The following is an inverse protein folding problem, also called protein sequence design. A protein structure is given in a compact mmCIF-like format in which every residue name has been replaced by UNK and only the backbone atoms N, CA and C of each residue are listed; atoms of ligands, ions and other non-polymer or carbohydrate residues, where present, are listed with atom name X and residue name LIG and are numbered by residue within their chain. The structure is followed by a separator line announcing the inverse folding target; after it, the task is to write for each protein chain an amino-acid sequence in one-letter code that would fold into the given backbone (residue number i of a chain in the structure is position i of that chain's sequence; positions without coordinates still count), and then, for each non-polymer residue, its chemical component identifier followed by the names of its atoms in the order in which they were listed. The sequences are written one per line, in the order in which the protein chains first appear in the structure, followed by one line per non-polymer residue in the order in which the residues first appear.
data_IF_670973979288
#
_entry.id   IF_670973979288
#
_cell.length_a   1.000
_cell.length_b   1.000
_cell.length_c   1.000
_cell.angle_alpha   90.00
_cell.angle_beta   90.00
_cell.angle_gamma   90.00
#
_symmetry.space_group_name_H-M   'P 1'
#
loop_
_entity.id
_entity.type
_entity.pdbx_description
1 polymer ?
#
# COMPACT_ATOMS: atom_id res chain seq x y z
N UNK A 1 -40.27 9.00 30.28
CA UNK A 1 -40.28 8.86 31.51
C UNK A 1 -40.81 7.33 32.03
N UNK A 2 -39.82 6.74 32.74
CA UNK A 2 -39.29 7.01 34.48
C UNK A 2 -38.11 5.99 34.14
N UNK A 3 -36.95 6.48 35.28
CA UNK A 3 -35.58 6.35 35.23
C UNK A 3 -34.87 5.44 36.53
N UNK A 4 -34.12 5.15 36.37
CA UNK A 4 -32.94 4.80 37.31
C UNK A 4 -33.29 4.79 38.93
N UNK A 5 -32.95 3.57 39.80
CA UNK A 5 -31.68 3.05 40.68
C UNK A 5 -31.76 1.94 40.60
N UNK A 6 -29.89 1.88 40.67
CA UNK A 6 -29.26 1.61 42.09
C UNK A 6 -29.50 0.63 42.90
N UNK A 7 -28.82 -0.09 43.76
CA UNK A 7 -27.76 -0.44 44.52
C UNK A 7 -27.09 -1.56 44.66
N UNK A 8 -25.61 -2.18 44.81
CA UNK A 8 -25.38 -2.96 46.02
C UNK A 8 -25.37 -4.58 46.23
N UNK A 9 -24.20 -5.46 46.02
CA UNK A 9 -24.27 -5.91 46.77
C UNK A 9 -22.34 -6.51 46.48
N UNK A 10 -21.50 -6.10 47.64
CA UNK A 10 -20.11 -6.43 47.62
C UNK A 10 -20.39 -7.79 48.62
N UNK A 11 -19.95 -8.57 48.76
CA UNK A 11 -18.98 -9.78 49.96
C UNK A 11 -17.79 -10.17 48.96
N UNK A 12 -16.65 -9.83 49.75
CA UNK A 12 -15.22 -10.66 50.04
C UNK A 12 -15.43 -11.55 51.21
N UNK A 13 -14.89 -12.65 50.83
CA UNK A 13 -13.76 -13.76 52.06
C UNK A 13 -13.90 -14.85 51.49
N UNK A 14 -12.92 -16.35 51.66
CA UNK A 14 -11.27 -15.79 51.72
C UNK A 14 -10.77 -17.31 51.73
N UNK A 15 -9.22 -17.09 51.48
CA UNK A 15 -8.10 -17.44 51.46
C UNK A 15 -8.11 -19.57 51.61
N UNK A 16 -7.03 -19.88 51.25
CA UNK A 16 -6.43 -21.06 51.74
C UNK A 16 -6.54 -22.26 50.86
N UNK A 17 -6.10 -23.08 50.56
CA UNK A 17 -4.26 -23.14 50.17
C UNK A 17 -4.26 -24.86 49.39
N UNK A 18 -2.98 -24.96 49.20
CA UNK A 18 -2.36 -26.60 48.52
C UNK A 18 -3.33 -27.04 47.61
N UNK A 19 -2.11 -27.75 46.42
CA UNK A 19 -1.70 -28.92 45.76
C UNK A 19 -0.61 -28.77 45.57
N UNK A 20 0.49 -29.14 46.01
CA UNK A 20 1.84 -29.72 45.25
C UNK A 20 1.59 -31.34 45.15
N UNK A 21 1.50 -32.19 43.96
CA UNK A 21 2.08 -33.74 44.76
C UNK A 21 2.82 -33.57 43.20
N UNK A 22 3.66 -34.54 43.72
CA UNK A 22 4.93 -35.38 42.60
C UNK A 22 4.43 -36.47 41.83
N UNK A 23 4.92 -36.44 40.86
CA UNK A 23 5.35 -38.02 40.60
C UNK A 23 6.45 -38.54 39.92
N UNK A 24 7.24 -39.15 40.84
CA UNK A 24 8.67 -39.61 41.07
C UNK A 24 8.65 -40.37 39.78
N UNK A 25 9.87 -40.69 39.09
CA UNK A 25 10.04 -42.39 38.03
C UNK A 25 11.64 -42.17 38.58
N UNK A 26 11.70 -43.49 39.59
CA UNK A 26 12.99 -44.21 40.20
C UNK A 26 13.87 -45.00 39.01
N UNK A 27 15.18 -43.93 38.85
CA UNK A 27 16.34 -45.79 38.45
C UNK A 27 17.62 -45.19 39.12
N UNK A 28 17.70 -46.02 39.34
CA UNK A 28 18.68 -46.63 40.89
C UNK A 28 20.10 -46.81 39.98
N UNK A 29 21.32 -46.64 40.26
CA UNK A 29 22.50 -47.14 40.60
C UNK A 29 23.62 -47.37 39.06
N UNK A 30 24.69 -47.11 39.44
CA UNK A 30 26.11 -47.77 39.43
C UNK A 30 27.14 -46.29 39.87
N UNK A 31 27.87 -46.50 40.66
CA UNK A 31 29.01 -45.78 40.55
C UNK A 31 30.07 -46.23 40.13
N UNK A 32 31.32 -45.52 39.96
CA UNK A 32 32.46 -45.40 40.63
C UNK A 32 33.53 -44.17 39.88
N UNK A 33 34.36 -44.21 40.63
CA UNK A 33 35.20 -42.90 40.76
C UNK A 33 36.66 -42.75 39.61
N UNK A 34 36.97 -42.39 39.11
CA UNK A 34 37.93 -41.73 38.78
C UNK A 34 38.83 -39.77 38.51
N UNK A 35 39.41 -39.68 38.76
CA UNK A 35 39.64 -38.21 38.00
C UNK A 35 40.88 -37.64 37.39
N UNK A 36 40.71 -37.49 36.48
CA UNK A 36 41.58 -36.65 35.58
C UNK A 36 41.22 -35.53 34.49
N UNK A 37 41.86 -34.71 35.04
CA UNK A 37 42.46 -33.63 33.95
C UNK A 37 42.05 -32.60 32.90
N UNK A 38 41.58 -31.34 33.23
CA UNK A 38 40.87 -30.23 32.34
C UNK A 38 42.33 -30.12 31.56
N UNK A 39 43.03 -29.90 30.14
CA UNK A 39 43.61 -29.28 29.64
C UNK A 39 43.83 -27.68 29.85
N UNK A 40 44.70 -27.17 30.08
CA UNK A 40 44.63 -25.57 30.05
C UNK A 40 45.06 -25.79 28.55
N UNK A 41 44.47 -24.50 27.86
CA UNK A 41 44.61 -24.31 26.59
C UNK A 41 45.64 -23.18 27.05
N UNK A 42 47.06 -23.26 26.75
CA UNK A 42 48.14 -22.17 26.35
C UNK A 42 47.97 -21.12 25.83
N UNK A 43 47.67 -20.32 25.32
CA UNK A 43 47.70 -19.25 24.51
C UNK A 43 48.88 -18.97 23.89
N UNK A 44 49.91 -19.58 22.68
CA UNK A 44 50.90 -19.20 22.56
C UNK A 44 50.50 -17.74 21.85
N UNK A 45 51.32 -17.07 22.08
CA UNK A 45 51.52 -15.25 21.83
C UNK A 45 52.10 -15.13 19.99
N UNK A 46 51.44 -15.33 19.23
CA UNK A 46 52.12 -14.41 17.83
C UNK A 46 52.76 -13.33 17.62
N UNK A 47 53.98 -13.76 17.22
CA UNK A 47 54.92 -12.41 17.18
C UNK A 47 54.45 -11.54 16.22
N UNK A 48 54.32 -10.09 16.53
CA UNK A 48 54.40 -9.06 16.08
C UNK A 48 55.06 -8.71 14.21
N UNK A 49 54.64 -9.19 13.34
CA UNK A 49 55.21 -8.68 12.13
C UNK A 49 55.13 -7.35 11.67
N UNK A 50 55.59 -6.85 11.39
CA UNK A 50 55.75 -5.31 10.89
C UNK A 50 54.78 -4.54 9.68
N UNK A 51 54.63 -3.27 10.10
CA UNK A 51 53.42 -2.39 8.97
C UNK A 51 53.84 -2.90 7.51
N UNK A 52 52.74 -2.97 7.09
CA UNK A 52 52.39 -2.46 5.59
C UNK A 52 51.09 -2.07 5.40
N UNK A 53 50.73 -0.78 4.97
CA UNK A 53 49.99 -0.07 4.19
C UNK A 53 48.78 -1.08 3.40
N UNK A 54 47.54 -1.20 4.08
CA UNK A 54 46.57 -1.29 3.23
C UNK A 54 45.35 -0.14 3.37
N UNK A 55 44.85 0.05 1.57
CA UNK A 55 43.87 0.61 1.66
C UNK A 55 42.38 0.79 2.24
N UNK A 56 41.89 1.54 3.23
CA UNK A 56 40.98 1.58 3.61
C UNK A 56 39.47 1.22 2.82
N UNK A 57 39.17 0.26 2.96
CA UNK A 57 37.67 0.29 2.84
C UNK A 57 36.85 0.69 3.67
N UNK A 58 35.40 1.42 3.25
CA UNK A 58 34.52 2.12 4.22
C UNK A 58 33.76 0.78 5.02
N UNK A 59 34.13 0.42 6.40
CA UNK A 59 33.33 -0.27 6.96
C UNK A 59 31.71 -0.25 6.65
N UNK A 60 30.49 -0.98 6.69
CA UNK A 60 28.87 -0.74 6.45
C UNK A 60 28.67 0.30 7.94
N UNK A 61 28.30 1.31 7.76
CA UNK A 61 27.67 2.15 9.15
C UNK A 61 26.35 1.07 9.12
N UNK A 62 26.49 -0.26 10.34
CA UNK A 62 25.16 -0.48 11.14
C UNK A 62 24.77 0.74 11.68
N UNK A 63 23.26 1.17 10.77
CA UNK A 63 22.53 2.23 11.56
C UNK A 63 22.61 1.86 12.56
N UNK A 64 22.72 1.81 13.96
CA UNK A 64 21.82 1.36 14.90
C UNK A 64 20.69 2.22 15.35
N UNK A 65 19.64 1.38 14.68
CA UNK A 65 18.22 2.47 15.20
C UNK A 65 18.69 2.41 16.42
N UNK A 66 18.37 3.72 16.99
CA UNK A 66 18.81 4.59 18.27
C UNK A 66 17.50 4.40 18.77
N UNK A 67 16.83 3.79 19.77
CA UNK A 67 15.74 3.94 20.35
C UNK A 67 15.80 4.83 21.39
N UNK A 68 14.88 6.17 20.44
CA UNK A 68 15.11 7.01 21.59
C UNK A 68 13.86 6.99 21.98
N UNK A 69 14.19 6.19 23.39
CA UNK A 69 12.84 6.37 24.16
C UNK A 69 13.63 7.68 24.86
N UNK A 70 13.19 9.19 24.36
CA UNK A 70 13.14 10.38 25.04
C UNK A 70 11.82 10.79 25.87
N UNK A 71 12.36 10.27 27.63
CA UNK A 71 11.40 10.03 28.48
C UNK A 71 10.46 11.06 28.41
N UNK A 72 10.61 12.53 27.69
CA UNK A 72 10.20 13.76 27.67
C UNK A 72 9.56 14.37 26.28
N UNK A 73 8.98 12.69 25.59
CA UNK A 73 8.48 13.21 24.93
C UNK A 73 7.34 13.34 24.91
N UNK A 74 6.21 14.40 24.82
CA UNK A 74 4.94 14.19 25.42
C UNK A 74 3.95 13.03 24.50
N UNK A 75 3.34 12.37 24.93
CA UNK A 75 2.63 10.90 24.49
C UNK A 75 1.23 11.61 24.20
N UNK A 76 0.43 11.28 23.26
CA UNK A 76 -0.55 11.67 22.68
C UNK A 76 -2.01 11.00 23.58
N UNK A 77 -2.94 11.71 24.08
CA UNK A 77 -4.16 11.36 24.80
C UNK A 77 -4.41 10.30 24.74
N UNK A 78 -4.54 9.08 25.49
CA UNK A 78 -4.92 8.01 25.45
C UNK A 78 -4.33 6.73 25.47
N UNK A 79 -2.88 7.17 24.53
CA UNK A 79 -1.85 5.93 24.39
C UNK A 79 -1.09 6.03 25.74
N UNK A 80 -0.60 4.58 25.89
CA UNK A 80 0.35 4.57 27.28
C UNK A 80 1.86 4.20 27.17
N UNK A 81 2.06 3.81 26.20
CA UNK A 81 3.51 4.26 25.38
C UNK A 81 3.68 4.13 24.19
N UNK A 82 4.69 4.77 23.53
CA UNK A 82 5.22 4.79 22.46
C UNK A 82 5.47 3.08 21.88
N UNK A 83 6.02 2.45 22.38
CA UNK A 83 6.53 0.56 21.61
C UNK A 83 5.67 -0.40 22.52
N UNK A 84 5.64 -1.01 22.56
CA UNK A 84 5.16 -2.33 23.82
C UNK A 84 6.18 -2.66 23.96
N UNK A 85 5.97 -3.23 25.77
CA UNK A 85 7.23 -3.88 25.95
C UNK A 85 6.85 -5.20 25.72
N UNK A 86 6.11 -5.66 26.15
CA UNK A 86 5.92 -7.09 25.90
C UNK A 86 4.93 -7.23 24.16
N UNK A 87 5.59 -8.68 23.64
CA UNK A 87 5.17 -9.22 22.78
C UNK A 87 3.73 -9.16 22.78
N UNK A 88 3.08 -9.20 23.38
CA UNK A 88 1.36 -9.18 23.27
C UNK A 88 0.99 -8.07 23.68
N UNK A 89 0.38 -7.02 23.18
CA UNK A 89 -0.25 -6.06 23.95
C UNK A 89 -1.58 -5.60 23.13
N UNK A 90 -2.30 -4.48 23.85
CA UNK A 90 -3.46 -4.39 23.36
C UNK A 90 -3.64 -3.29 22.51
N UNK A 91 -3.52 -3.41 21.13
CA UNK A 91 -3.53 -2.39 19.88
C UNK A 91 -3.58 -1.30 20.01
N UNK A 92 -4.95 -0.71 20.59
CA UNK A 92 -5.71 0.35 21.18
C UNK A 92 -5.13 1.21 21.90
N UNK A 93 -3.92 1.18 22.63
CA UNK A 93 -3.13 1.46 23.51
C UNK A 93 -2.04 1.77 23.33
N UNK A 94 -1.51 1.67 21.86
CA UNK A 94 0.11 1.81 21.67
C UNK A 94 -0.40 2.60 19.77
N UNK A 95 0.35 3.25 19.51
CA UNK A 95 0.56 4.05 17.96
C UNK A 95 0.81 2.30 17.30
N UNK A 96 0.28 3.24 15.95
CA UNK A 96 0.16 1.79 14.64
C UNK A 96 1.58 2.12 14.76
N UNK A 97 2.39 1.02 14.72
CA UNK A 97 4.03 1.27 13.78
C UNK A 97 3.85 1.13 12.29
N UNK A 98 4.86 1.98 11.83
CA UNK A 98 5.24 2.22 10.67
C UNK A 98 6.42 1.43 10.03
N UNK A 99 6.16 0.96 8.81
CA UNK A 99 7.11 0.07 8.12
C UNK A 99 7.85 0.20 7.14
N UNK A 100 8.72 -0.05 6.76
CA UNK A 100 9.34 0.44 5.34
C UNK A 100 8.49 -0.70 4.33
N UNK A 101 8.46 0.19 3.00
CA UNK A 101 7.51 -0.58 2.25
C UNK A 101 7.92 -2.05 1.52
N UNK A 102 9.46 -2.93 1.72
CA UNK A 102 9.64 -3.83 1.02
C UNK A 102 9.70 -4.61 2.69
N UNK A 103 9.77 -4.22 3.79
CA UNK A 103 9.70 -4.95 4.83
C UNK A 103 7.64 -5.13 5.27
N UNK A 104 6.99 -4.28 4.57
CA UNK A 104 5.21 -4.62 4.97
C UNK A 104 5.29 -5.59 3.78
N UNK A 105 6.03 -5.71 2.26
CA UNK A 105 5.64 -6.41 1.08
C UNK A 105 5.61 -7.84 2.14
N UNK A 106 6.65 -8.38 2.39
CA UNK A 106 7.48 -9.44 3.26
C UNK A 106 6.63 -9.97 3.87
N UNK A 107 5.83 -9.05 4.49
CA UNK A 107 5.06 -9.45 5.77
C UNK A 107 3.30 -9.82 5.61
N UNK A 108 3.14 -9.33 4.46
CA UNK A 108 2.01 -9.16 3.73
C UNK A 108 1.89 -10.49 3.07
N UNK A 109 3.31 -11.04 2.25
CA UNK A 109 3.14 -12.50 1.84
C UNK A 109 3.33 -13.53 2.90
N UNK A 110 3.92 -13.31 4.22
CA UNK A 110 3.69 -14.16 5.25
C UNK A 110 2.91 -14.02 5.84
N UNK A 111 1.98 -13.12 5.98
CA UNK A 111 0.39 -13.31 6.71
C UNK A 111 -0.54 -14.34 5.40
N UNK A 112 -0.45 -14.34 4.89
CA UNK A 112 -1.08 -15.18 3.48
C UNK A 112 -0.85 -16.31 3.42
N UNK A 113 1.10 -16.64 4.04
CA UNK A 113 0.87 -17.89 3.76
C UNK A 113 0.34 -19.09 5.37
N UNK A 114 0.50 -18.51 6.48
CA UNK A 114 -0.06 -18.05 7.98
C UNK A 114 -1.81 -18.02 8.32
N UNK A 115 -2.10 -17.66 7.27
CA UNK A 115 -3.55 -17.63 6.97
C UNK A 115 -4.17 -18.64 5.93
N UNK A 116 -3.48 -19.42 5.62
CA UNK A 116 -3.40 -20.60 4.45
C UNK A 116 -4.39 -19.60 3.38
N UNK A 117 -3.99 -18.50 3.46
CA UNK A 117 -5.09 -17.45 2.04
C UNK A 117 -4.44 -17.77 0.43
N UNK A 118 -5.73 -17.39 -0.83
CA UNK A 118 -4.79 -17.31 -2.08
C UNK A 118 -4.03 -16.96 -2.26
N UNK A 119 -2.90 -17.13 -3.16
CA UNK A 119 -1.41 -16.86 -3.56
C UNK A 119 -1.69 -15.91 -4.27
N UNK A 120 -2.52 -15.72 -5.12
CA UNK A 120 -2.95 -14.63 -6.11
C UNK A 120 -4.08 -13.62 -5.60
N UNK A 121 -4.10 -12.89 -4.21
CA UNK A 121 -4.66 -12.04 -3.42
C UNK A 121 -4.28 -10.62 -4.09
N UNK A 122 -5.43 -9.70 -4.33
CA UNK A 122 -5.06 -8.23 -4.33
C UNK A 122 -4.56 -7.68 -3.55
N UNK A 123 -3.50 -7.02 -3.65
CA UNK A 123 -3.29 -5.79 -2.72
C UNK A 123 -3.48 -4.22 -2.93
N UNK A 124 -3.63 -3.53 -2.10
CA UNK A 124 -4.47 -2.33 -2.35
C UNK A 124 -3.63 -1.24 -1.52
N UNK A 125 -3.72 -0.55 -1.84
CA UNK A 125 -2.83 0.91 -1.48
C UNK A 125 -4.04 1.57 -1.24
N UNK A 126 -4.29 2.36 -0.18
CA UNK A 126 -4.93 3.27 0.47
C UNK A 126 -3.63 4.66 1.25
N UNK A 127 -3.95 5.66 0.12
CA UNK A 127 -3.40 7.27 0.82
C UNK A 127 -4.68 7.67 0.82
N UNK A 128 -4.22 8.40 2.05
CA UNK A 128 -4.64 9.84 2.53
C UNK A 128 -3.88 11.10 1.96
N UNK A 129 -4.93 11.93 1.26
CA UNK A 129 -4.71 12.96 1.02
C UNK A 129 -4.55 13.99 1.69
N UNK A 130 -3.76 15.43 1.75
CA UNK A 130 -3.94 16.32 2.51
C UNK A 130 -4.09 17.24 1.14
N UNK A 131 -5.74 17.48 0.64
CA UNK A 131 -6.25 18.45 -0.32
C UNK A 131 -6.16 19.74 0.17
N UNK A 132 -5.87 20.50 1.41
CA UNK A 132 -6.19 21.73 1.67
C UNK A 132 -4.68 22.11 1.02
N UNK A 133 -5.14 23.63 1.16
CA UNK A 133 -4.06 25.06 0.16
C UNK A 133 -3.92 25.61 1.36
N UNK A 134 -3.08 26.46 1.81
CA UNK A 134 -2.74 27.41 2.53
C UNK A 134 -3.86 28.43 2.39
N UNK A 135 -4.30 28.98 1.21
CA UNK A 135 -5.19 29.66 0.75
C UNK A 135 -7.05 28.74 0.92
N UNK A 136 -7.83 29.21 1.15
CA UNK A 136 -8.97 28.89 0.94
C UNK A 136 -9.70 27.71 -0.11
N UNK A 137 -8.57 27.92 -1.35
CA UNK A 137 -8.80 26.65 -2.32
C UNK A 137 -7.93 25.93 -1.85
N UNK A 138 -8.94 24.76 -2.40
CA UNK A 138 -8.91 23.08 -2.53
C UNK A 138 -8.01 22.20 -3.94
N UNK A 139 -7.73 21.24 -3.25
CA UNK A 139 -8.07 20.64 -4.66
C UNK A 139 -8.66 20.19 -5.01
N UNK A 140 -9.18 20.11 -6.63
CA UNK A 140 -10.31 19.51 -6.60
C UNK A 140 -9.72 17.72 -6.72
N UNK A 141 -11.03 17.15 -6.25
CA UNK A 141 -10.67 15.55 -6.33
C UNK A 141 -11.05 15.50 -7.93
N UNK A 142 -9.55 14.55 -8.64
CA UNK A 142 -9.02 14.17 -9.30
C UNK A 142 -9.23 12.60 -10.03
N UNK A 143 -9.40 11.82 -11.27
CA UNK A 143 -9.65 11.15 -11.62
C UNK A 143 -8.39 10.88 -12.36
N UNK A 144 -7.32 9.86 -12.33
CA UNK A 144 -6.31 9.86 -13.18
C UNK A 144 -6.12 8.55 -13.55
N UNK A 145 -5.40 8.04 -15.44
CA UNK A 145 -4.86 6.84 -15.38
C UNK A 145 -3.58 6.73 -15.49
N UNK A 146 -2.50 5.81 -15.09
CA UNK A 146 -1.34 5.49 -14.98
C UNK A 146 -1.30 4.36 -15.78
N UNK A 147 0.11 4.49 -16.51
CA UNK A 147 0.70 3.07 -16.98
C UNK A 147 1.79 2.08 -15.60
N UNK A 148 1.12 1.54 -15.56
CA UNK A 148 1.73 0.35 -14.56
C UNK A 148 2.97 -0.23 -15.39
N UNK A 149 4.11 -0.27 -14.60
CA UNK A 149 5.24 -1.15 -15.29
C UNK A 149 5.34 -2.42 -15.43
N UNK A 150 4.45 -3.20 -14.18
CA UNK A 150 4.08 -4.41 -13.92
C UNK A 150 2.87 -4.61 -14.14
N UNK A 151 2.42 -5.72 -14.83
CA UNK A 151 0.71 -5.44 -15.27
C UNK A 151 0.31 -6.26 -14.30
N UNK A 152 -1.37 -5.83 -13.96
CA UNK A 152 -2.13 -6.84 -12.83
C UNK A 152 -2.68 -7.72 -13.48
N UNK A 153 -3.34 -7.52 -14.49
CA UNK A 153 -4.30 -8.38 -15.11
C UNK A 153 -3.63 -8.65 -16.44
N UNK A 154 -3.67 -10.40 -17.31
CA UNK A 154 -3.26 -10.65 -18.70
C UNK A 154 -4.19 -9.56 -19.20
N UNK A 155 -5.73 -9.69 -19.37
CA UNK A 155 -6.58 -9.14 -19.99
C UNK A 155 -5.98 -7.62 -20.34
N UNK A 156 -6.31 -7.23 -22.05
CA UNK A 156 -6.32 -6.06 -21.61
C UNK A 156 -7.67 -5.31 -21.71
N UNK A 157 -7.73 -4.01 -21.28
CA UNK A 157 -8.70 -3.31 -20.93
C UNK A 157 -9.53 -2.97 -22.55
N UNK A 158 -10.87 -3.30 -22.39
CA UNK A 158 -11.53 -2.91 -23.44
C UNK A 158 -12.11 -1.62 -23.55
N UNK A 159 -11.82 -0.76 -24.89
CA UNK A 159 -11.55 0.85 -25.09
C UNK A 159 -12.76 0.69 -26.54
N UNK A 160 -13.49 1.38 -26.03
CA UNK A 160 -14.77 1.44 -27.11
C UNK A 160 -14.57 3.60 -27.67
N UNK A 161 -14.34 3.94 -29.08
CA UNK A 161 -13.55 4.99 -29.39
C UNK A 161 -15.01 5.39 -30.18
N UNK A 162 -15.80 6.64 -29.58
CA UNK A 162 -16.46 7.95 -29.94
C UNK A 162 -15.86 9.19 -31.19
N UNK A 163 -16.38 8.79 -32.12
CA UNK A 163 -15.76 9.49 -33.62
C UNK A 163 -16.86 9.70 -34.34
N UNK A 164 -17.30 11.02 -35.05
CA UNK A 164 -18.00 11.17 -36.56
C UNK A 164 -17.27 11.19 -37.34
N UNK A 165 -15.84 11.76 -37.10
CA UNK A 165 -14.87 11.84 -38.45
C UNK A 165 -14.05 10.20 -38.55
N UNK A 166 -14.44 10.24 -39.90
CA UNK A 166 -14.37 8.89 -40.49
C UNK A 166 -12.85 8.69 -40.43
N UNK A 167 -11.55 9.89 -40.71
CA UNK A 167 -10.61 9.54 -40.28
C UNK A 167 -9.66 9.29 -39.30
N UNK A 168 -10.65 9.49 -38.10
CA UNK A 168 -10.21 9.36 -36.66
C UNK A 168 -10.90 8.01 -36.33
N UNK A 169 -11.86 7.63 -36.70
CA UNK A 169 -12.25 6.38 -36.81
C UNK A 169 -11.64 5.05 -37.52
N UNK A 170 -10.47 5.37 -38.86
CA UNK A 170 -9.90 4.66 -39.22
C UNK A 170 -8.81 4.30 -38.26
N UNK A 171 -8.27 5.47 -38.20
CA UNK A 171 -6.97 5.74 -36.80
C UNK A 171 -7.32 4.64 -35.45
N UNK A 172 -8.33 4.76 -34.92
CA UNK A 172 -8.89 3.90 -34.19
C UNK A 172 -8.66 2.73 -34.23
N UNK A 173 -9.43 2.21 -35.53
CA UNK A 173 -9.54 0.77 -35.97
C UNK A 173 -8.04 -0.47 -36.38
N UNK A 174 -6.94 0.92 -36.79
CA UNK A 174 -5.70 0.57 -37.12
C UNK A 174 -5.05 0.73 -35.51
N UNK A 175 -5.02 1.05 -34.39
CA UNK A 175 -4.92 1.01 -33.13
C UNK A 175 -5.47 -0.29 -32.31
N UNK A 176 -6.17 -0.78 -32.90
CA UNK A 176 -7.25 -1.85 -32.73
C UNK A 176 -7.71 -1.78 -31.06
N UNK A 177 -8.74 -0.72 -31.53
CA UNK A 177 -9.71 -0.17 -30.80
C UNK A 177 -10.88 -1.80 -30.11
N UNK A 178 -11.38 -1.81 -29.32
CA UNK A 178 -12.45 -2.89 -29.55
C UNK A 178 -13.65 -2.76 -30.12
N UNK A 179 -14.26 -1.54 -29.95
CA UNK A 179 -15.38 -1.10 -31.01
C UNK A 179 -15.42 0.91 -31.45
N UNK A 180 -15.61 0.87 -32.61
CA UNK A 180 -15.05 2.44 -33.03
C UNK A 180 -16.88 2.29 -33.57
N UNK A 181 -17.34 3.74 -33.55
CA UNK A 181 -17.97 4.29 -34.43
C UNK A 181 -18.92 5.91 -33.74
N UNK A 182 -19.99 6.35 -34.73
CA UNK A 182 -20.68 7.59 -34.22
C UNK A 182 -21.67 7.42 -33.23
N UNK A 183 -22.48 8.10 -33.96
CA UNK A 183 -23.86 7.86 -33.33
C UNK A 183 -24.96 6.57 -33.28
N UNK A 184 -24.56 5.50 -34.09
CA UNK A 184 -25.24 4.35 -33.96
C UNK A 184 -24.65 3.75 -32.73
N UNK A 185 -23.92 3.78 -32.10
CA UNK A 185 -22.87 3.03 -31.16
C UNK A 185 -23.44 3.82 -29.52
N UNK A 186 -23.91 4.61 -29.88
CA UNK A 186 -25.08 5.27 -28.53
C UNK A 186 -26.10 4.85 -28.22
N UNK A 187 -26.98 4.05 -29.40
CA UNK A 187 -28.16 3.23 -28.91
C UNK A 187 -27.71 1.90 -28.72
N UNK A 188 -26.95 1.16 -29.40
CA UNK A 188 -25.81 -0.01 -28.93
C UNK A 188 -25.55 -0.14 -27.74
N UNK A 189 -24.96 0.73 -26.73
CA UNK A 189 -24.81 0.95 -25.40
C UNK A 189 -25.72 1.61 -24.00
N UNK A 190 -26.79 2.11 -25.37
CA UNK A 190 -27.89 2.35 -24.47
C UNK A 190 -28.79 1.27 -24.11
N UNK A 191 -28.63 0.24 -25.14
CA UNK A 191 -29.45 -1.34 -25.26
C UNK A 191 -28.57 -2.17 -24.63
N UNK A 192 -27.69 -1.93 -23.66
CA UNK A 192 -26.30 -2.99 -22.79
C UNK A 192 -25.85 -4.09 -24.07
N UNK A 193 -26.21 -3.82 -25.51
CA UNK A 193 -25.12 -4.49 -26.74
C UNK A 193 -23.81 -4.69 -26.47
N UNK A 194 -23.33 -3.38 -26.11
CA UNK A 194 -21.77 -2.85 -26.24
C UNK A 194 -21.55 -3.08 -24.80
N UNK A 195 -20.66 -3.37 -24.18
CA UNK A 195 -19.96 -3.16 -22.47
C UNK A 195 -18.51 -2.89 -23.27
N UNK A 196 -17.99 -1.68 -22.58
CA UNK A 196 -16.52 -1.40 -22.37
C UNK A 196 -15.93 -1.12 -21.08
N UNK A 197 -14.69 -1.30 -20.65
CA UNK A 197 -13.77 -0.90 -19.85
C UNK A 197 -14.11 0.77 -19.77
N UNK A 198 -13.66 1.68 -20.83
CA UNK A 198 -13.05 2.78 -20.75
C UNK A 198 -14.18 2.86 -22.41
N UNK A 199 -14.46 4.40 -22.54
CA UNK A 199 -14.95 5.03 -23.12
C UNK A 199 -14.19 5.78 -23.62
N UNK A 200 -14.15 6.67 -24.80
CA UNK A 200 -13.18 7.66 -25.07
C UNK A 200 -14.32 8.37 -26.25
N UNK A 201 -13.87 10.06 -26.52
CA UNK A 201 -15.07 10.88 -27.27
C UNK A 201 -14.11 11.84 -27.75
N UNK A 202 -14.20 11.72 -29.23
CA UNK A 202 -13.49 13.26 -29.65
C UNK A 202 -14.44 14.06 -29.37
N UNK A 203 -14.09 15.17 -29.21
CA UNK A 203 -14.53 16.74 -28.61
C UNK A 203 -16.05 16.90 -29.63
N UNK A 204 -16.00 16.54 -31.10
CA UNK A 204 -17.33 16.84 -31.96
C UNK A 204 -18.38 16.53 -31.96
N UNK A 205 -18.85 14.69 -31.29
CA UNK A 205 -19.45 13.90 -30.47
C UNK A 205 -20.07 14.16 -29.45
N UNK A 206 -19.38 15.13 -28.30
CA UNK A 206 -19.69 15.05 -27.16
C UNK A 206 -20.97 15.63 -27.13
N UNK A 207 -22.00 16.40 -27.65
CA UNK A 207 -22.94 16.76 -28.07
C UNK A 207 -24.16 15.67 -27.56
N UNK A 208 -23.78 14.78 -28.80
CA UNK A 208 -24.70 13.51 -28.81
C UNK A 208 -24.51 12.36 -27.77
N UNK A 209 -23.61 12.54 -26.64
CA UNK A 209 -23.10 11.45 -26.17
C UNK A 209 -24.28 11.92 -24.73
N UNK A 210 -24.71 12.92 -24.72
CA UNK A 210 -25.24 13.50 -23.52
C UNK A 210 -26.39 12.06 -22.48
N UNK A 211 -27.37 11.77 -23.58
CA UNK A 211 -28.05 10.69 -23.32
C UNK A 211 -27.41 9.36 -22.22
N UNK A 212 -26.27 8.93 -22.98
CA UNK A 212 -25.17 8.03 -21.84
C UNK A 212 -24.32 8.32 -20.76
N UNK A 213 -25.01 9.46 -19.98
CA UNK A 213 -24.64 10.37 -19.29
C UNK A 213 -25.02 9.50 -17.70
N UNK A 214 -26.46 9.32 -17.89
CA UNK A 214 -27.09 8.55 -16.77
C UNK A 214 -26.53 7.09 -16.80
N UNK A 215 -26.45 6.18 -17.67
CA UNK A 215 -25.95 5.23 -17.41
C UNK A 215 -24.83 5.08 -17.31
N UNK A 216 -23.53 5.74 -17.86
CA UNK A 216 -22.18 5.36 -17.87
C UNK A 216 -21.58 5.97 -16.62
N UNK A 217 -22.50 7.15 -15.98
CA UNK A 217 -21.69 7.58 -14.49
C UNK A 217 -20.50 8.31 -14.28
N UNK A 218 -19.79 7.24 -13.82
CA UNK A 218 -18.43 7.20 -13.73
C UNK A 218 -17.80 6.78 -14.65
N UNK A 219 -18.03 6.29 -15.88
CA UNK A 219 -17.14 5.95 -17.14
C UNK A 219 -17.82 6.54 -18.20
N UNK A 220 -18.77 7.52 -18.03
CA UNK A 220 -18.63 8.89 -18.95
C UNK A 220 -17.45 9.52 -19.82
N UNK A 221 -17.38 10.02 -21.02
CA UNK A 221 -16.28 10.50 -21.34
C UNK A 221 -16.27 11.82 -20.36
N UNK A 222 -14.81 12.37 -20.20
CA UNK A 222 -14.53 14.20 -19.73
C UNK A 222 -13.24 14.37 -19.71
N UNK A 223 -13.04 15.54 -19.96
CA UNK A 223 -11.71 16.30 -20.04
C UNK A 223 -10.94 15.98 -19.03
N UNK A 224 -11.69 16.44 -17.83
CA UNK A 224 -10.56 16.36 -16.96
C UNK A 224 -10.15 14.74 -16.71
N UNK A 225 -10.73 13.70 -16.91
CA UNK A 225 -10.21 12.26 -17.07
C UNK A 225 -9.32 11.83 -18.00
N UNK A 226 -8.85 12.80 -19.23
CA UNK A 226 -8.07 12.91 -20.31
C UNK A 226 -8.43 11.95 -21.11
N UNK A 227 -10.07 11.53 -21.00
CA UNK A 227 -10.47 10.39 -21.93
C UNK A 227 -11.43 11.39 -22.74
N UNK A 228 -10.94 12.44 -22.92
CA UNK A 228 -12.08 13.34 -24.18
C UNK A 228 -10.38 14.17 -24.84
N UNK A 229 -10.41 14.06 -26.45
CA UNK A 229 -8.97 14.01 -27.33
C UNK A 229 -9.07 14.12 -28.12
N UNK A 230 -8.21 14.83 -29.55
CA UNK A 230 -8.57 14.69 -30.79
C UNK A 230 -7.49 13.48 -31.13
N UNK A 231 -6.25 13.49 -30.09
CA UNK A 231 -5.44 12.51 -30.18
C UNK A 231 -5.53 11.34 -29.68
N UNK A 232 -6.40 10.42 -30.55
CA UNK A 232 -6.79 9.65 -30.39
C UNK A 232 -5.76 8.23 -30.09
N UNK A 233 -5.00 7.82 -30.93
CA UNK A 233 -3.59 7.01 -30.70
C UNK A 233 -3.28 7.25 -29.53
N UNK A 234 -3.38 8.46 -28.86
CA UNK A 234 -2.24 8.34 -27.50
C UNK A 234 -2.79 7.62 -26.60
N UNK A 235 -4.26 7.98 -26.87
CA UNK A 235 -5.31 8.26 -25.52
C UNK A 235 -5.21 6.51 -25.63
N UNK A 236 -5.71 6.13 -26.41
CA UNK A 236 -5.61 4.00 -27.00
C UNK A 236 -4.42 3.71 -26.29
N UNK A 237 -3.34 3.46 -26.45
CA UNK A 237 -2.49 3.00 -25.96
C UNK A 237 -1.94 3.60 -24.45
N UNK A 238 -2.65 4.82 -23.98
CA UNK A 238 -2.70 4.28 -22.09
C UNK A 238 -4.21 4.00 -21.82
N UNK A 239 -4.95 4.51 -22.45
CA UNK A 239 -6.17 3.73 -21.63
C UNK A 239 -5.86 1.76 -21.61
N UNK A 240 -5.63 1.24 -22.82
CA UNK A 240 -5.66 0.05 -23.15
C UNK A 240 -4.82 -0.61 -21.95
N UNK A 241 -3.78 -0.75 -21.69
CA UNK A 241 -2.93 -0.77 -20.30
C UNK A 241 -2.67 0.30 -19.20
N UNK A 242 -4.02 1.21 -19.31
CA UNK A 242 -3.92 2.18 -17.87
C UNK A 242 -4.70 1.51 -17.29
N UNK A 243 -3.80 1.99 -16.12
CA UNK A 243 -4.79 1.40 -14.39
C UNK A 243 -4.91 2.76 -14.16
N UNK A 244 -5.97 3.08 -13.69
CA UNK A 244 -7.19 4.13 -13.25
C UNK A 244 -7.22 4.00 -11.93
N UNK A 245 -7.12 5.33 -10.62
CA UNK A 245 -7.40 5.30 -9.47
C UNK A 245 -8.16 6.92 -9.67
N UNK A 246 -9.01 7.15 -8.31
CA UNK A 246 -9.90 8.28 -8.32
C UNK A 246 -9.54 8.52 -6.73
N UNK A 247 -10.13 9.79 -6.63
CA UNK A 247 -9.79 10.66 -5.35
C UNK A 247 -11.35 10.52 -5.07
N UNK A 248 -11.60 9.20 -3.82
CA UNK A 248 -12.67 9.34 -2.79
C UNK A 248 -12.99 10.55 -2.07
N UNK A 249 -14.78 10.81 -1.77
CA UNK A 249 -15.07 12.15 -1.07
C UNK A 249 -14.33 12.88 0.29
N UNK A 250 -13.74 11.36 0.92
CA UNK A 250 -13.02 12.02 2.21
C UNK A 250 -11.06 11.97 1.97
N UNK A 251 -10.53 12.22 0.43
CA UNK A 251 -9.40 12.49 0.22
C UNK A 251 -8.91 10.94 0.62
N UNK A 252 -9.11 10.16 0.34
CA UNK A 252 -8.99 8.92 -0.14
C UNK A 252 -8.18 7.92 -1.24
N UNK A 253 -7.11 7.40 -1.12
CA UNK A 253 -7.07 6.78 -2.69
C UNK A 253 -7.20 5.46 -2.68
N UNK A 254 -8.34 4.77 -2.89
CA UNK A 254 -8.04 3.18 -2.56
C UNK A 254 -7.57 2.17 -4.01
N UNK A 255 -6.24 1.94 -4.49
CA UNK A 255 -6.46 1.20 -5.40
C UNK A 255 -5.62 0.02 -5.49
N UNK A 256 -5.94 -0.80 -6.54
CA UNK A 256 -5.03 -2.12 -6.30
C UNK A 256 -4.02 -2.05 -7.18
N UNK A 257 -2.53 -2.32 -7.01
CA UNK A 257 -1.11 -2.25 -7.26
C UNK A 257 -0.62 -3.37 -8.20
N UNK A 258 -0.88 -4.57 -7.14
CA UNK A 258 -0.25 -5.45 -7.47
C UNK A 258 -1.26 -6.86 -6.54
N UNK A 259 -0.41 -8.15 -7.05
CA UNK A 259 -1.56 -9.41 -6.70
C UNK A 259 0.16 -10.17 -5.67
N UNK A 260 -0.14 -11.13 -4.79
CA UNK A 260 0.96 -10.83 -3.72
C UNK A 260 2.02 -12.01 -4.20
N UNK A 261 1.57 -13.16 -5.18
CA UNK A 261 2.54 -13.95 -6.31
C UNK A 261 3.32 -12.96 -6.70
N UNK A 262 3.62 -11.98 -6.84
CA UNK A 262 4.61 -10.91 -7.81
C UNK A 262 5.48 -10.81 -7.30
N UNK A 263 6.70 -10.87 -7.70
CA UNK A 263 8.44 -10.44 -7.05
C UNK A 263 7.94 -8.98 -6.44
N UNK A 264 8.87 -8.85 -5.47
CA UNK A 264 8.53 -8.10 -4.19
C UNK A 264 9.21 -6.52 -5.26
N UNK A 265 10.10 -6.35 -6.09
CA UNK A 265 10.75 -5.18 -6.57
C UNK A 265 9.49 -5.04 -7.78
N UNK A 266 8.69 -5.69 -8.14
CA UNK A 266 7.54 -5.22 -9.25
C UNK A 266 6.26 -4.58 -8.01
N UNK A 267 6.10 -5.35 -7.44
CA UNK A 267 5.14 -4.61 -6.17
C UNK A 267 5.56 -3.05 -6.07
N UNK A 268 6.90 -3.41 -5.45
CA UNK A 268 7.62 -1.58 -5.09
C UNK A 268 7.43 -0.53 -6.32
N UNK A 269 8.46 -0.95 -7.55
CA UNK A 269 8.17 -0.48 -9.08
C UNK A 269 6.68 0.14 -9.35
N UNK A 270 5.30 -0.48 -9.22
CA UNK A 270 4.12 -0.30 -9.58
C UNK A 270 3.29 1.17 -8.28
N UNK A 271 4.09 0.63 -7.16
CA UNK A 271 3.67 1.47 -5.82
C UNK A 271 4.11 2.67 -6.42
N UNK A 272 5.21 2.83 -6.21
CA UNK A 272 6.17 4.32 -6.99
C UNK A 272 5.50 4.91 -8.14
N UNK A 273 5.67 4.57 -9.09
CA UNK A 273 4.44 4.89 -10.29
C UNK A 273 3.30 5.86 -9.83
N UNK A 274 2.19 5.34 -8.77
CA UNK A 274 1.24 5.45 -8.68
C UNK A 274 1.57 6.59 -7.92
N UNK A 275 2.25 6.86 -6.51
CA UNK A 275 2.82 7.66 -5.57
C UNK A 275 3.56 9.04 -6.67
N UNK A 276 4.32 8.92 -7.16
CA UNK A 276 4.85 9.26 -8.21
C UNK A 276 3.87 10.23 -9.41
N UNK A 277 2.87 9.62 -9.87
CA UNK A 277 1.96 10.79 -10.39
C UNK A 277 0.66 11.41 -9.53
N UNK A 278 0.41 10.43 -8.20
CA UNK A 278 -0.23 11.64 -7.32
C UNK A 278 0.44 12.54 -7.06
N UNK A 279 1.88 12.95 -7.04
CA UNK A 279 2.42 13.51 -6.08
C UNK A 279 2.27 14.84 -7.36
N UNK A 280 2.21 14.67 -9.01
CA UNK A 280 2.62 15.69 -9.88
C UNK A 280 0.81 16.76 -9.67
N UNK A 281 -0.09 15.94 -8.77
CA UNK A 281 -1.24 17.18 -8.72
C UNK A 281 -1.15 18.39 -7.78
N UNK A 282 0.12 18.08 -7.16
CA UNK A 282 -0.08 19.15 -5.95
C UNK A 282 1.62 19.41 -5.84
N UNK A 283 1.85 20.37 -6.64
CA UNK A 283 3.26 20.86 -6.27
C UNK A 283 4.23 21.00 -5.16
N UNK A 284 5.34 20.57 -4.99
CA UNK A 284 5.89 20.02 -3.61
C UNK A 284 6.09 21.26 -2.68
N UNK A 285 6.32 22.73 -3.42
CA UNK A 285 6.16 23.86 -2.66
C UNK A 285 5.22 23.71 -1.64
N UNK A 286 4.16 23.10 -1.60
CA UNK A 286 3.39 22.93 -0.25
C UNK A 286 3.03 22.27 0.38
N UNK A 287 4.49 21.91 1.09
CA UNK A 287 4.76 20.38 1.69
C UNK A 287 4.15 18.83 1.00
N UNK A 288 4.28 18.03 1.80
CA UNK A 288 3.99 16.66 1.74
C UNK A 288 2.51 16.02 1.03
N UNK A 289 2.10 15.86 0.00
CA UNK A 289 1.13 15.74 -0.29
C UNK A 289 0.43 14.30 -0.27
N UNK A 290 0.81 13.39 0.22
CA UNK A 290 0.21 12.53 0.98
C UNK A 290 0.73 12.45 2.67
N UNK A 291 -0.58 12.13 3.29
CA UNK A 291 -0.35 12.13 4.99
C UNK A 291 -0.20 10.80 5.13
N UNK A 292 -0.50 10.01 5.01
CA UNK A 292 -0.49 8.35 5.26
C UNK A 292 -0.51 7.59 4.25
N UNK A 293 -0.06 6.62 3.89
CA UNK A 293 -0.40 5.20 3.19
C UNK A 293 -0.52 4.42 3.92
N UNK A 294 -1.40 2.76 3.42
CA UNK A 294 -1.43 1.97 4.14
C UNK A 294 -1.84 1.11 2.83
N UNK A 295 -0.47 0.25 3.08
CA UNK A 295 -1.13 -1.12 2.37
C UNK A 295 -1.84 -2.13 2.88
N UNK A 296 -2.60 -2.76 2.54
CA UNK A 296 -3.40 -4.17 2.44
C UNK A 296 -3.40 -5.44 1.74
N UNK A 297 -3.60 -6.34 1.81
CA UNK A 297 -4.24 -7.61 1.23
C UNK A 297 -6.08 -7.93 1.42
N UNK A 298 -6.58 -8.11 0.48
CA UNK A 298 -7.66 -8.45 0.69
C UNK A 298 -8.21 -9.47 2.13
N UNK A 299 -7.12 -10.23 2.55
CA UNK A 299 -7.80 -11.06 3.47
C UNK A 299 -6.92 -10.41 5.11
N UNK A 300 -5.75 -9.54 4.71
CA UNK A 300 -4.78 -9.32 6.16
C UNK A 300 -5.12 -7.91 6.61
N UNK A 301 -4.92 -7.34 7.57
CA UNK A 301 -4.80 -6.21 8.21
C UNK A 301 -3.93 -4.97 7.22
N UNK A 302 -3.94 -3.85 7.77
CA UNK A 302 -3.77 -2.84 7.17
C UNK A 302 -2.57 -2.43 7.28
N UNK A 303 -1.23 -2.40 6.90
CA UNK A 303 0.13 -2.22 7.13
C UNK A 303 0.60 -0.91 6.98
N UNK A 304 1.10 0.29 7.81
CA UNK A 304 0.91 1.90 7.76
C UNK A 304 2.39 1.77 7.19
N UNK A 305 2.52 2.78 6.26
CA UNK A 305 3.84 2.93 5.30
C UNK A 305 4.57 4.01 5.72
N UNK A 306 6.01 4.00 5.43
CA UNK A 306 6.73 5.38 5.35
C UNK A 306 6.85 5.50 3.66
N UNK A 307 6.33 6.96 3.49
CA UNK A 307 6.17 7.39 1.77
C UNK A 307 7.30 7.74 1.77
N UNK A 308 8.50 8.38 2.72
CA UNK A 308 9.28 9.50 2.33
C UNK A 308 10.37 9.10 1.19
N UNK A 309 10.46 7.40 1.40
CA UNK A 309 11.43 7.15 -0.32
C UNK A 309 11.10 6.96 -1.56
N UNK A 310 9.86 7.43 -1.70
CA UNK A 310 8.74 7.53 -3.28
C UNK A 310 7.85 9.20 -3.32
N UNK A 311 8.88 10.06 -2.74
CA UNK A 311 7.90 11.69 -2.60
C UNK A 311 9.62 11.98 -3.11
N UNK A 312 8.77 12.82 -4.22
CA UNK A 312 9.68 13.48 -4.91
C UNK A 312 10.72 14.65 -3.91
N UNK A 313 11.69 14.21 -3.83
CA UNK A 313 12.53 15.48 -3.24
C UNK A 313 12.91 17.00 -3.97
N UNK A 314 12.34 17.72 -3.13
CA UNK A 314 12.70 18.95 -3.18
C UNK A 314 13.94 19.16 -3.75
N UNK A 315 14.42 19.10 -4.81
CA UNK A 315 15.57 20.36 -5.55
C UNK A 315 15.54 21.49 -5.01
N UNK A 316 15.84 21.71 -4.44
CA UNK A 316 16.66 23.37 -3.79
C UNK A 316 17.13 24.40 -4.74
N UNK A 317 16.65 24.58 -5.86
CA UNK A 317 17.35 25.40 -6.72
C UNK A 317 17.33 26.69 -6.12
#
# INVERSE_FOLDING_TARGET
MAACTRTIAKVLTGCHRHLLTPCGQVLTNLSQTAPRRLPARTFAAVKSAKKGKKEEQPKPKVEKERNVDDPNRHKPYGLTAWFPVDDVYLTRHYPKPVYNPSVAIDMLKKFQQLDFTYSKQLVYLDLKLDMKLEKKTKVDPFVSTVHLPYQLKTEINKVLVFSENADQAKLAEESNAAFVGGEELIQKVLDDEVQADFYLAVPDIMNKLHPLKNKLRKKFPKNKRGTVGVNILKMLELFKTGHEYLVERDCYILTKIATLDMPMEHILANMQEIISDVCTYRPARFGPFVERAIICSATSEGLHLNCQQFLPSIEEE
#
